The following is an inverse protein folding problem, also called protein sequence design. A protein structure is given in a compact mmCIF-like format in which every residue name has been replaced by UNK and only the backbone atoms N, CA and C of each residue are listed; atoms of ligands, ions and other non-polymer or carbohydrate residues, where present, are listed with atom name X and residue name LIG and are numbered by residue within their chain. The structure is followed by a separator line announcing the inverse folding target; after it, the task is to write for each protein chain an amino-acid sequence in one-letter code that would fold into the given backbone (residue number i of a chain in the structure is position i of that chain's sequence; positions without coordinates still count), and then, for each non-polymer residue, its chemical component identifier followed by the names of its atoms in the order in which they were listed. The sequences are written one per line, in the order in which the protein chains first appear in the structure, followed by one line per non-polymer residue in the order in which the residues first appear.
data_IF_581888416215
#
_entry.id   IF_581888416215
#
_cell.length_a   1.000
_cell.length_b   1.000
_cell.length_c   1.000
_cell.angle_alpha   90.00
_cell.angle_beta   90.00
_cell.angle_gamma   90.00
#
_symmetry.space_group_name_H-M   'P 1'
#
loop_
_entity.id
_entity.type
_entity.pdbx_description
1 polymer ?
#
# COMPACT_ATOMS: atom_id res chain seq x y z
N UNK A 1 9.59 -4.57 4.14
CA UNK A 1 8.37 -3.21 4.57
C UNK A 1 7.37 -3.70 3.95
N UNK A 2 6.94 -3.53 2.52
CA UNK A 2 5.54 -3.47 1.80
C UNK A 2 5.24 -5.16 2.12
N UNK A 3 5.17 -6.15 2.07
CA UNK A 3 4.52 -7.81 2.31
C UNK A 3 4.62 -7.34 3.53
N UNK A 4 5.05 -7.35 4.03
CA UNK A 4 4.90 -6.79 6.55
C UNK A 4 3.85 -6.21 6.21
N UNK A 5 3.26 -4.85 5.37
CA UNK A 5 2.28 -3.79 5.74
C UNK A 5 0.87 -4.86 4.64
N UNK A 6 1.37 -5.39 4.10
CA UNK A 6 0.23 -6.36 3.53
C UNK A 6 -0.43 -7.85 4.38
N UNK A 7 0.35 -8.15 4.65
CA UNK A 7 0.17 -9.32 6.00
C UNK A 7 -0.47 -8.60 7.26
N UNK A 8 -0.66 -7.66 7.57
CA UNK A 8 -1.30 -7.32 8.62
C UNK A 8 -1.80 -6.58 8.17
N UNK A 9 -2.72 -5.64 7.15
CA UNK A 9 -4.15 -5.68 7.10
C UNK A 9 -4.65 -6.96 6.65
N UNK A 10 -4.28 -7.78 5.72
CA UNK A 10 -4.61 -9.01 5.64
C UNK A 10 -5.34 -9.61 6.35
N UNK A 11 -4.37 -9.88 7.51
CA UNK A 11 -4.84 -10.38 8.84
C UNK A 11 -5.94 -9.12 9.14
N UNK A 12 -5.93 -8.36 9.75
CA UNK A 12 -6.95 -7.60 10.38
C UNK A 12 -8.39 -7.71 9.79
N UNK A 13 -8.68 -7.65 8.43
CA UNK A 13 -9.27 -7.76 7.34
C UNK A 13 -9.94 -9.29 7.71
N UNK A 14 -8.93 -10.18 7.52
CA UNK A 14 -9.68 -11.74 7.78
C UNK A 14 -10.08 -11.61 9.35
N UNK A 15 -9.38 -11.06 10.42
CA UNK A 15 -9.63 -10.92 11.83
C UNK A 15 -11.13 -10.61 11.88
N UNK A 16 -11.44 -9.23 11.19
CA UNK A 16 -13.07 -8.50 11.11
C UNK A 16 -14.35 -9.22 10.61
N UNK A 17 -13.90 -10.26 9.33
CA UNK A 17 -14.56 -10.87 8.72
C UNK A 17 -15.39 -11.67 9.12
N UNK A 18 -13.94 -13.09 9.55
CA UNK A 18 -14.59 -14.27 9.92
C UNK A 18 -14.93 -13.88 11.74
N UNK A 19 -14.59 -13.06 12.30
CA UNK A 19 -15.27 -11.95 13.74
C UNK A 19 -14.45 -13.69 14.21
N UNK A 20 -12.98 -13.47 14.23
CA UNK A 20 -12.09 -13.89 15.09
C UNK A 20 -12.11 -13.21 16.52
N UNK A 21 -12.04 -12.07 16.45
CA UNK A 21 -12.60 -10.86 17.42
C UNK A 21 -13.55 -10.32 17.48
N UNK A 22 -14.07 -9.53 18.35
CA UNK A 22 -14.87 -8.59 18.59
C UNK A 22 -14.95 -7.69 17.94
N UNK A 23 -15.55 -6.63 17.33
CA UNK A 23 -15.96 -5.80 17.24
C UNK A 23 -15.01 -4.13 17.31
N UNK A 24 -15.67 -4.52 18.69
CA UNK A 24 -15.32 -3.16 19.68
C UNK A 24 -13.41 -3.46 19.94
N UNK A 25 -12.66 -4.47 19.34
CA UNK A 25 -11.19 -4.69 19.23
C UNK A 25 -10.83 -4.53 17.63
N UNK A 26 -11.52 -4.96 16.98
CA UNK A 26 -11.08 -4.73 15.48
C UNK A 26 -12.18 -4.16 14.45
N UNK A 27 -12.15 -3.13 14.50
CA UNK A 27 -13.31 -2.43 13.45
C UNK A 27 -13.56 -3.14 11.84
N UNK A 28 -14.53 -2.48 11.95
CA UNK A 28 -14.45 -3.24 9.98
C UNK A 28 -13.36 -2.52 9.18
N UNK A 29 -12.79 -3.00 8.04
CA UNK A 29 -11.79 -2.19 7.06
C UNK A 29 -12.11 -1.36 6.24
N UNK A 30 -11.64 0.07 6.25
CA UNK A 30 -12.43 0.60 5.31
C UNK A 30 -12.35 0.63 3.82
N UNK A 31 -13.31 1.38 2.96
CA UNK A 31 -13.42 0.56 1.84
C UNK A 31 -11.82 1.04 0.98
N UNK A 32 -10.67 1.89 1.16
CA UNK A 32 -9.65 2.01 0.38
C UNK A 32 -8.87 0.38 0.93
N UNK A 33 -9.01 -0.20 2.15
CA UNK A 33 -8.21 -1.66 2.46
C UNK A 33 -8.21 -2.10 1.38
N UNK A 34 -9.53 -2.61 0.86
CA UNK A 34 -9.95 -3.25 -0.38
C UNK A 34 -9.11 -3.60 -1.15
N UNK A 35 -9.16 -2.43 -2.14
CA UNK A 35 -8.58 -2.07 -3.48
C UNK A 35 -7.06 -2.77 -3.32
N UNK A 36 -6.70 -1.82 -1.90
CA UNK A 36 -5.10 -1.84 -1.33
C UNK A 36 -4.62 -3.46 -1.61
N UNK A 37 -5.38 -4.06 -1.45
CA UNK A 37 -4.62 -5.90 -0.97
C UNK A 37 -4.55 -6.34 -2.64
N UNK A 38 -4.83 -5.48 -3.81
CA UNK A 38 -3.74 -5.59 -5.16
C UNK A 38 -2.73 -5.41 -5.00
N UNK A 39 -2.20 -4.45 -4.07
CA UNK A 39 -1.17 -3.47 -3.84
C UNK A 39 -0.03 -4.86 -3.93
N UNK A 40 -0.01 -6.19 -3.52
CA UNK A 40 0.90 -7.34 -3.73
C UNK A 40 1.38 -7.75 -5.24
N UNK A 41 0.53 -7.10 -5.97
CA UNK A 41 0.82 -7.45 -7.55
C UNK A 41 2.09 -6.80 -8.57
N UNK A 42 1.71 -5.57 -8.22
CA UNK A 42 3.27 -4.71 -8.45
C UNK A 42 4.51 -5.43 -7.63
N UNK A 43 4.34 -5.46 -6.49
CA UNK A 43 5.69 -6.34 -5.78
C UNK A 43 6.01 -7.58 -6.37
N UNK A 44 5.23 -8.90 -6.58
CA UNK A 44 5.46 -9.39 -7.49
C UNK A 44 6.29 -9.33 -8.96
N UNK A 45 5.75 -8.55 -9.63
CA UNK A 45 5.93 -8.59 -10.74
C UNK A 45 7.30 -7.44 -10.47
N UNK A 46 7.74 -6.80 -9.56
CA UNK A 46 8.69 -6.06 -9.16
C UNK A 46 10.04 -7.36 -8.96
N UNK A 47 10.12 -8.43 -8.35
CA UNK A 47 10.66 -9.32 -7.99
C UNK A 47 10.69 -9.99 -9.37
N UNK A 48 10.04 -10.14 -9.67
CA UNK A 48 9.76 -11.47 -11.30
C UNK A 48 10.76 -10.69 -12.08
N UNK A 49 10.83 -8.80 -12.24
CA UNK A 49 11.96 -8.64 -12.93
C UNK A 49 13.35 -8.77 -12.61
N UNK A 50 13.89 -9.32 -11.25
CA UNK A 50 15.05 -9.03 -10.85
C UNK A 50 15.99 -10.34 -11.47
N UNK A 51 15.47 -11.07 -12.19
CA UNK A 51 16.27 -12.75 -12.04
C UNK A 51 17.13 -12.32 -13.65
N UNK A 52 16.31 -11.52 -14.50
CA UNK A 52 16.34 -11.59 -16.10
C UNK A 52 16.31 -10.43 -16.39
N UNK A 53 16.57 -9.80 -15.87
CA UNK A 53 16.67 -7.87 -15.87
C UNK A 53 15.52 -7.78 -16.74
N UNK A 54 14.14 -8.38 -16.84
CA UNK A 54 12.94 -7.92 -17.46
C UNK A 54 12.33 -6.23 -17.08
N UNK A 55 13.02 -5.61 -18.56
CA UNK A 55 12.29 -4.24 -18.34
C UNK A 55 10.62 -4.29 -18.19
N UNK A 56 10.34 -4.69 -19.28
CA UNK A 56 8.98 -5.46 -19.46
C UNK A 56 7.90 -5.39 -18.09
N UNK A 57 8.80 -5.94 -17.11
CA UNK A 57 8.00 -6.53 -16.20
C UNK A 57 7.73 -5.21 -14.86
N UNK A 58 9.54 -4.69 -14.85
CA UNK A 58 9.28 -3.49 -14.08
C UNK A 58 8.65 -2.38 -14.36
N UNK A 59 7.97 -2.36 -15.74
CA UNK A 59 7.27 -1.16 -15.78
C UNK A 59 5.95 -1.43 -15.88
N UNK A 60 5.53 -3.03 -15.64
CA UNK A 60 4.41 -3.39 -15.28
C UNK A 60 4.13 -3.13 -13.53
N UNK A 61 5.27 -3.07 -13.19
CA UNK A 61 5.09 -3.44 -11.68
C UNK A 61 5.00 -1.50 -11.52
N UNK A 62 5.79 -0.59 -12.08
CA UNK A 62 5.80 0.77 -11.98
C UNK A 62 4.21 0.81 -12.03
N UNK A 63 3.61 1.04 -13.38
CA UNK A 63 2.21 1.59 -13.54
C UNK A 63 1.59 0.84 -12.43
N UNK A 64 1.59 -0.44 -12.17
CA UNK A 64 0.30 -0.97 -11.60
C UNK A 64 0.89 -0.66 -10.08
N UNK A 65 1.72 -0.07 -9.44
CA UNK A 65 2.27 0.40 -8.21
C UNK A 65 1.50 1.61 -7.65
N UNK A 66 1.13 2.56 -9.28
CA UNK A 66 0.59 3.95 -9.24
C UNK A 66 -1.07 3.21 -9.00
N UNK A 67 -1.35 2.32 -9.85
CA UNK A 67 -3.09 2.52 -9.63
C UNK A 67 -3.45 1.68 -8.35
N UNK A 68 -2.81 0.17 -8.04
CA UNK A 68 -2.57 -0.52 -7.24
C UNK A 68 -2.76 -0.37 -5.68
N UNK A 69 -1.44 0.31 -5.79
CA UNK A 69 -0.80 0.89 -4.30
C UNK A 69 -1.34 2.64 -3.66
N UNK A 70 -0.55 3.59 -4.39
CA UNK A 70 -0.71 4.34 -4.48
C UNK A 70 -2.28 5.38 -4.44
N UNK A 71 -3.20 5.02 -5.63
CA UNK A 71 -4.28 5.46 -5.43
C UNK A 71 -5.20 5.04 -4.41
N UNK A 72 -5.39 4.07 -3.86
CA UNK A 72 -6.17 3.39 -2.79
C UNK A 72 -5.44 4.16 -1.60
N UNK A 73 -4.58 4.44 -1.39
CA UNK A 73 -3.93 5.57 -0.29
C UNK A 73 -4.40 6.76 -0.45
N UNK A 74 -4.13 7.20 -1.42
CA UNK A 74 -4.88 8.80 -1.74
C UNK A 74 -6.35 8.91 -1.44
N UNK A 75 -7.12 7.59 -1.79
CA UNK A 75 -8.31 7.63 -1.72
C UNK A 75 -9.00 7.88 -0.38
N UNK A 76 -8.10 6.53 0.26
CA UNK A 76 -8.51 6.10 1.93
C UNK A 76 -7.79 7.19 2.66
N UNK A 77 -6.71 8.76 2.18
CA UNK A 77 -6.58 9.37 2.56
C UNK A 77 -8.02 10.91 2.87
N UNK A 78 -8.85 10.40 1.94
CA UNK A 78 -10.14 11.24 1.94
C UNK A 78 -11.00 10.59 2.36
N UNK A 79 -11.08 9.12 2.15
CA UNK A 79 -12.61 8.68 3.06
C UNK A 79 -12.34 8.46 4.66
N UNK A 80 -11.20 8.95 5.17
CA UNK A 80 -10.99 9.18 6.52
C UNK A 80 -11.05 10.22 7.33
N UNK A 81 -11.02 11.16 6.33
CA UNK A 81 -10.64 12.60 6.51
C UNK A 81 -12.15 13.40 7.78
N UNK A 82 -12.99 13.04 7.23
CA UNK A 82 -14.32 13.21 7.87
C UNK A 82 -14.02 12.60 9.09
N UNK A 83 -13.78 11.55 9.35
CA UNK A 83 -13.81 10.56 10.90
C UNK A 83 -12.32 11.45 11.49
N UNK A 84 -11.32 11.48 11.05
CA UNK A 84 -10.18 12.10 11.71
C UNK A 84 -11.02 13.78 12.28
N UNK A 85 -11.91 14.59 11.29
CA UNK A 85 -12.16 15.72 11.86
C UNK A 85 -13.08 15.38 12.77
N UNK A 86 -14.32 14.49 13.11
CA UNK A 86 -14.67 14.30 14.27
C UNK A 86 -14.24 13.86 15.54
N UNK A 87 -12.83 12.85 15.21
CA UNK A 87 -12.11 12.73 16.56
C UNK A 87 -11.28 13.73 16.46
N UNK A 88 -10.93 14.45 16.07
CA UNK A 88 -10.09 16.16 16.45
C UNK A 88 -10.93 16.84 16.94
N UNK A 89 -11.99 17.40 16.77
CA UNK A 89 -12.76 18.35 16.90
C UNK A 89 -13.65 18.12 17.87
N UNK A 90 -14.35 16.92 18.09
CA UNK A 90 -15.50 16.45 18.81
C UNK A 90 -15.27 15.50 20.09
N UNK A 91 -13.94 14.70 20.19
CA UNK A 91 -13.44 13.81 20.85
C UNK A 91 -14.45 12.46 20.78
N UNK A 92 -15.03 12.34 19.54
CA UNK A 92 -15.63 11.25 18.99
C UNK A 92 -15.08 10.10 18.22
N UNK A 93 -14.93 8.73 18.55
CA UNK A 93 -14.45 7.82 17.99
C UNK A 93 -15.28 6.82 17.81
N UNK A 94 -15.92 5.99 16.36
CA UNK A 94 -16.35 5.19 16.06
C UNK A 94 -16.43 4.26 15.74
N UNK A 95 -15.18 3.89 15.89
CA UNK A 95 -13.95 2.50 15.38
C UNK A 95 -13.13 2.64 16.28
N UNK A 96 -12.91 1.42 16.39
CA UNK A 96 -11.88 0.94 17.68
C UNK A 96 -10.37 -0.01 16.99
N UNK A 97 -9.37 0.02 17.13
CA UNK A 97 -8.43 -0.90 16.82
C UNK A 97 -7.72 -1.01 17.92
N UNK A 98 -7.78 -2.03 18.61
CA UNK A 98 -7.02 -2.67 19.66
C UNK A 98 -7.08 -1.35 20.57
N UNK A 99 -7.89 -0.95 21.52
CA UNK A 99 -8.40 0.38 22.41
C UNK A 99 -7.77 1.77 22.01
N UNK A 100 -7.13 1.93 20.62
CA UNK A 100 -7.01 2.94 20.14
C UNK A 100 -8.27 3.21 18.62
N UNK A 101 -8.07 4.72 18.53
CA UNK A 101 -8.93 5.20 17.62
C UNK A 101 -8.79 4.47 16.00
N UNK A 102 -9.26 3.89 15.48
CA UNK A 102 -9.13 3.18 14.19
C UNK A 102 -8.54 4.08 13.14
N UNK A 103 -9.19 5.29 12.73
CA UNK A 103 -9.05 6.32 11.99
C UNK A 103 -6.95 6.85 12.11
N UNK A 104 -6.89 7.17 13.94
CA UNK A 104 -5.15 7.13 13.82
C UNK A 104 -4.37 6.04 13.12
N UNK A 105 -4.23 4.97 14.23
CA UNK A 105 -3.63 4.20 13.37
C UNK A 105 -3.62 3.91 11.66
N UNK A 106 -4.44 3.97 11.42
CA UNK A 106 -4.70 4.01 9.61
C UNK A 106 -4.15 5.12 8.89
N UNK A 107 -4.50 6.07 9.53
CA UNK A 107 -3.51 7.67 9.00
C UNK A 107 -2.20 7.35 9.40
N UNK A 108 -1.77 6.63 10.26
CA UNK A 108 -0.13 5.86 10.23
C UNK A 108 -0.13 5.35 9.47
N UNK A 109 -0.51 4.04 9.22
CA UNK A 109 -0.64 3.00 8.37
C UNK A 109 -0.45 3.49 6.80
N UNK A 110 -1.08 4.85 6.64
CA UNK A 110 -0.88 5.34 5.06
C UNK A 110 0.09 5.91 5.11
N UNK A 111 0.42 6.78 5.88
CA UNK A 111 1.66 7.91 6.00
C UNK A 111 2.75 6.49 5.92
N UNK A 112 2.92 5.56 6.64
CA UNK A 112 4.30 4.70 6.37
C UNK A 112 3.93 4.09 5.05
N UNK A 113 2.70 3.69 4.50
CA UNK A 113 2.44 2.86 3.34
C UNK A 113 2.84 3.72 1.98
N UNK A 114 2.51 5.28 2.22
CA UNK A 114 2.96 6.37 1.02
C UNK A 114 4.74 6.30 0.60
N UNK A 115 5.28 6.89 1.96
CA UNK A 115 6.65 6.38 1.80
C UNK A 115 7.40 5.18 1.61
N UNK A 116 6.60 3.71 1.81
CA UNK A 116 7.01 2.71 1.16
C UNK A 116 7.25 2.80 -0.04
N UNK A 117 5.72 3.02 -0.91
CA UNK A 117 5.94 3.00 -2.02
C UNK A 117 6.60 4.44 -2.84
N UNK A 118 6.12 5.41 -2.55
CA UNK A 118 7.46 6.63 -3.11
C UNK A 118 9.00 5.90 -3.27
N UNK A 119 9.32 5.43 -1.84
CA UNK A 119 10.68 4.89 -2.25
C UNK A 119 10.71 3.79 -3.35
N UNK A 120 9.91 2.90 -3.27
CA UNK A 120 9.84 1.81 -4.46
C UNK A 120 9.75 2.31 -5.55
N UNK A 121 8.92 3.27 -6.55
CA UNK A 121 8.84 3.79 -7.09
C UNK A 121 10.00 4.55 -7.45
N UNK A 122 10.39 5.25 -6.78
CA UNK A 122 11.83 6.19 -7.37
C UNK A 122 13.29 5.19 -7.98
N UNK A 123 13.18 4.08 -6.84
CA UNK A 123 14.32 3.24 -6.90
C UNK A 123 14.32 2.16 -7.97
N UNK A 124 12.32 1.91 -8.09
CA UNK A 124 12.04 0.84 -9.34
C UNK A 124 11.98 2.14 -11.17
N UNK A 125 11.99 3.58 -10.90
CA UNK A 125 12.70 4.39 -12.16
C UNK A 125 13.98 4.28 -12.26
N UNK A 126 14.79 4.46 -11.41
CA UNK A 126 15.97 4.68 -11.49
C UNK A 126 16.86 3.14 -12.08
N UNK A 127 16.39 1.96 -11.63
CA UNK A 127 16.81 0.78 -11.87
C UNK A 127 16.32 0.81 -13.40
N UNK A 128 15.08 1.02 -14.16
CA UNK A 128 14.82 1.29 -15.67
C UNK A 128 15.73 2.03 -16.35
N UNK A 129 15.72 3.17 -15.86
CA UNK A 129 17.38 4.21 -16.09
C UNK A 129 18.39 3.28 -17.22
N UNK A 130 18.30 2.80 -15.75
CA UNK A 130 20.17 1.88 -15.77
C UNK A 130 19.94 0.44 -16.99
N UNK A 131 19.12 -0.21 -16.41
CA UNK A 131 18.86 -1.18 -17.89
C UNK A 131 18.62 -0.84 -18.98
N UNK A 132 18.05 0.26 -19.16
CA UNK A 132 17.93 0.44 -20.42
C UNK A 132 19.26 1.32 -21.12
N UNK A 133 20.11 2.18 -20.10
CA UNK A 133 21.12 2.50 -20.91
C UNK A 133 22.02 1.63 -21.04
N UNK A 134 22.25 0.64 -20.35
CA UNK A 134 23.18 -0.59 -20.62
C UNK A 134 22.33 -1.64 -21.20
N UNK A 135 21.34 -1.86 -21.68
CA UNK A 135 21.10 -2.58 -22.87
C UNK A 135 21.25 -1.68 -24.12
N UNK A 136 21.14 -0.46 -24.46
CA UNK A 136 21.29 0.14 -25.83
C UNK A 136 23.28 -0.06 -25.87
N UNK A 137 24.28 0.42 -24.84
CA UNK A 137 25.58 0.36 -24.85
C UNK A 137 25.96 -1.00 -25.31
N UNK A 138 25.21 -2.08 -24.76
CA UNK A 138 25.61 -3.12 -25.69
C UNK A 138 25.52 -3.64 -26.86
N UNK A 139 24.25 -3.00 -27.36
CA UNK A 139 23.64 -2.91 -29.08
C UNK A 139 24.57 -2.15 -29.47
N UNK A 140 25.12 -0.97 -28.81
CA UNK A 140 26.28 -0.08 -30.01
C UNK A 140 27.72 -0.68 -30.33
N UNK A 141 27.51 -1.55 -28.98
CA UNK A 141 29.25 -2.18 -29.15
C UNK A 141 28.87 -3.28 -30.14
#
# INVERSE_FOLDING_TARGET
MQIALWLLVAAQMCVAHFKLLPHDQVAMPYQWEYPYLLSIIPSLFGLFSFPRNNISYLVISMISTGLFSVAPLIYGSMEMFPMAQQLYRHGKAYRFIFGFSAVSVMYLLVVVAVQVHGWQLYYSKKLLDSWFTSTQEKKKK
#
